data_IF_593785342123
#
_entry.id   IF_593785342123
#
_cell.length_a   1.000
_cell.length_b   1.000
_cell.length_c   1.000
_cell.angle_alpha   90.00
_cell.angle_beta   90.00
_cell.angle_gamma   90.00
#
_symmetry.space_group_name_H-M   'P 1'
#
loop_
_entity.id
_entity.type
_entity.pdbx_description
1 polymer ?
#
# COMPACT_ATOMS: atom_id res chain seq x y z
N UNK A 1 -4.50 1.56 -1.70
CA UNK A 1 -5.31 2.52 -2.15
C UNK A 1 -4.87 3.11 -2.91
N UNK A 2 -4.22 4.04 -3.48
CA UNK A 2 -3.39 4.90 -4.57
C UNK A 2 -2.82 3.84 -5.41
N UNK A 3 -1.96 3.02 -5.04
CA UNK A 3 -1.10 2.58 -5.73
C UNK A 3 -1.74 0.94 -7.01
N UNK A 4 -3.23 0.83 -6.34
CA UNK A 4 -3.97 -0.26 -7.12
C UNK A 4 -5.29 0.81 -7.89
N UNK A 5 -5.27 2.26 -7.72
CA UNK A 5 -6.34 2.44 -8.60
C UNK A 5 -5.76 3.71 -9.47
N UNK A 6 -4.48 4.40 -9.44
CA UNK A 6 -3.86 5.36 -10.10
C UNK A 6 -3.74 4.78 -11.12
N UNK A 7 -2.96 3.68 -11.32
CA UNK A 7 -2.02 2.69 -12.71
C UNK A 7 -3.02 2.15 -13.64
N UNK A 8 -4.08 1.93 -13.11
CA UNK A 8 -5.74 1.26 -13.37
C UNK A 8 -6.07 2.36 -14.42
N UNK A 9 -6.75 3.09 -13.50
CA UNK A 9 -7.27 4.23 -14.15
C UNK A 9 -6.45 5.51 -15.07
N UNK A 10 -5.71 5.34 -14.92
CA UNK A 10 -4.22 5.78 -15.97
C UNK A 10 -4.45 4.81 -17.36
N UNK A 11 -4.17 3.80 -17.14
CA UNK A 11 -4.41 2.47 -18.29
C UNK A 11 -5.59 2.89 -19.11
N UNK A 12 -6.70 2.95 -18.30
CA UNK A 12 -8.24 3.12 -18.51
C UNK A 12 -8.39 4.26 -19.88
N UNK A 13 -6.98 5.15 -19.33
CA UNK A 13 -7.30 6.56 -20.24
C UNK A 13 -7.86 7.64 -19.35
N UNK A 14 -7.99 7.30 -18.12
CA UNK A 14 -8.67 8.92 -17.35
C UNK A 14 -7.23 9.95 -16.98
N UNK A 15 -7.88 11.27 -17.24
CA UNK A 15 -6.55 12.54 -17.20
C UNK A 15 -6.17 12.38 -15.76
N UNK A 16 -5.45 11.31 -15.11
CA UNK A 16 -4.97 11.40 -13.76
C UNK A 16 -3.43 11.33 -14.06
N UNK A 17 -3.33 11.91 -12.59
CA UNK A 17 -1.23 12.10 -12.19
C UNK A 17 -1.37 11.53 -11.01
N UNK A 18 -0.20 10.99 -10.93
CA UNK A 18 0.03 10.84 -9.44
C UNK A 18 1.20 11.38 -9.09
N UNK A 19 1.04 12.62 -7.89
CA UNK A 19 2.03 13.26 -7.20
C UNK A 19 2.25 12.61 -5.87
N UNK A 20 3.56 12.57 -5.83
CA UNK A 20 4.62 12.08 -4.13
C UNK A 20 4.38 13.59 -3.65
N UNK A 21 4.10 13.64 -2.45
CA UNK A 21 3.97 14.82 -1.51
C UNK A 21 6.03 14.71 -1.35
N UNK A 22 6.12 15.97 -0.86
CA UNK A 22 7.13 16.11 -0.91
C UNK A 22 7.82 16.07 0.80
N UNK A 23 7.02 16.28 1.57
CA UNK A 23 7.04 16.10 3.37
C UNK A 23 6.96 14.77 3.40
N UNK A 24 6.41 13.57 2.31
CA UNK A 24 6.36 12.05 2.66
C UNK A 24 5.30 11.42 1.94
N UNK A 25 5.55 9.66 1.83
CA UNK A 25 4.14 9.12 1.33
C UNK A 25 4.20 8.43 2.67
N UNK A 26 2.63 8.21 2.74
CA UNK A 26 2.08 7.64 3.69
C UNK A 26 1.96 6.15 3.04
N UNK A 27 2.52 5.01 3.89
CA UNK A 27 2.08 3.77 3.67
C UNK A 27 1.92 2.72 4.58
N UNK A 28 1.50 1.30 4.00
CA UNK A 28 1.39 0.60 4.88
C UNK A 28 2.12 -0.79 4.55
N UNK A 29 2.17 -1.65 5.65
CA UNK A 29 2.87 -2.60 5.17
C UNK A 29 1.61 -4.15 5.03
N UNK A 30 1.67 -4.65 4.33
CA UNK A 30 0.98 -6.05 4.17
C UNK A 30 1.89 -7.28 4.38
N UNK A 31 1.39 -8.34 5.15
CA UNK A 31 2.04 -9.24 6.64
C UNK A 31 1.61 -10.69 5.61
N UNK A 32 1.78 -11.83 6.38
CA UNK A 32 1.77 -13.12 6.18
C UNK A 32 2.46 -13.25 7.44
N UNK A 33 1.38 -14.60 7.75
CA UNK A 33 2.01 -15.53 9.15
C UNK A 33 1.48 -17.09 9.09
N UNK A 34 2.44 -17.63 10.08
CA UNK A 34 1.78 -19.11 9.73
C UNK A 34 1.20 -19.41 10.83
N UNK A 35 -0.22 -20.10 10.42
CA UNK A 35 -0.71 -19.73 11.81
C UNK A 35 -0.17 -21.04 12.79
N UNK A 36 -0.74 -20.57 14.19
CA UNK A 36 0.15 -21.98 15.38
C UNK A 36 -0.60 -22.97 15.21
N UNK A 37 0.13 -23.98 14.89
CA UNK A 37 -0.13 -25.79 14.94
C UNK A 37 -1.07 -25.70 13.68
N UNK A 38 -0.32 -25.46 12.16
CA UNK A 38 -0.62 -25.10 11.33
C UNK A 38 -0.38 -27.19 10.77
N UNK A 39 -1.37 -27.49 10.02
CA UNK A 39 -1.30 -29.17 9.94
C UNK A 39 0.03 -29.38 8.61
N UNK A 40 0.39 -28.87 8.01
CA UNK A 40 1.32 -28.37 6.73
C UNK A 40 2.28 -27.82 6.79
N UNK A 41 3.12 -27.77 8.04
CA UNK A 41 3.86 -26.45 8.57
C UNK A 41 5.13 -26.57 7.49
N UNK A 42 5.81 -27.17 6.79
CA UNK A 42 6.71 -27.32 6.13
C UNK A 42 6.49 -26.79 4.39
N UNK A 43 4.90 -27.26 4.65
CA UNK A 43 4.86 -26.70 2.64
C UNK A 43 4.38 -25.42 3.34
N UNK A 44 3.60 -24.64 4.70
CA UNK A 44 3.53 -23.68 4.99
C UNK A 44 4.97 -22.70 5.09
N UNK A 45 5.88 -23.06 5.43
CA UNK A 45 7.29 -22.35 5.29
C UNK A 45 7.86 -22.14 3.75
N UNK A 46 7.65 -23.42 3.14
CA UNK A 46 8.12 -23.51 1.88
C UNK A 46 7.35 -22.37 0.95
N UNK A 47 5.85 -22.28 1.14
CA UNK A 47 4.70 -20.94 0.74
C UNK A 47 5.61 -19.52 1.27
N UNK A 48 5.91 -19.74 2.27
CA UNK A 48 6.52 -18.82 2.79
C UNK A 48 7.64 -17.57 2.60
N UNK A 49 8.46 -18.93 1.89
CA UNK A 49 9.91 -18.99 0.91
C UNK A 49 9.81 -18.11 -0.57
N UNK A 50 8.54 -18.87 -1.07
CA UNK A 50 8.18 -18.49 -2.23
C UNK A 50 7.31 -17.07 -1.83
N UNK A 51 6.38 -16.75 -1.50
CA UNK A 51 5.96 -15.27 -1.13
C UNK A 51 6.63 -14.64 -1.31
N UNK A 52 8.48 -14.34 -0.34
CA UNK A 52 8.96 -13.58 -0.31
C UNK A 52 10.10 -13.14 -1.04
N UNK A 53 10.36 -14.02 -2.05
CA UNK A 53 10.99 -14.41 -3.39
C UNK A 53 10.67 -13.15 -4.52
N UNK A 54 11.84 -13.21 -5.51
CA UNK A 54 11.71 -11.56 -6.36
C UNK A 54 10.73 -12.35 -7.15
N UNK A 55 10.69 -13.29 -7.99
CA UNK A 55 9.71 -14.29 -8.77
C UNK A 55 8.10 -13.36 -8.24
N UNK A 56 7.96 -14.15 -7.10
CA UNK A 56 6.57 -13.57 -6.29
C UNK A 56 6.31 -12.51 -5.63
N UNK A 57 6.95 -11.54 -5.72
CA UNK A 57 6.76 -10.36 -5.35
C UNK A 57 6.52 -9.56 -6.55
N UNK A 58 6.82 -9.95 -7.97
CA UNK A 58 6.76 -9.03 -9.18
C UNK A 58 5.53 -10.37 -10.31
N UNK A 59 4.85 -10.90 -9.56
CA UNK A 59 3.44 -11.09 -10.59
C UNK A 59 2.59 -10.66 -10.00
N UNK A 60 2.21 -10.05 -9.25
CA UNK A 60 1.30 -8.78 -9.13
C UNK A 60 0.92 -7.63 -10.37
N UNK A 61 2.12 -7.58 -10.62
CA UNK A 61 2.14 -6.26 -11.55
C UNK A 61 2.04 -6.89 -12.68
N UNK A 62 3.21 -8.06 -13.19
CA UNK A 62 3.10 -8.60 -14.13
C UNK A 62 1.71 -9.44 -15.14
N UNK A 63 1.17 -9.97 -13.92
CA UNK A 63 0.19 -10.70 -14.27
C UNK A 63 -1.70 -10.27 -13.71
N UNK A 64 -1.48 -9.63 -12.78
CA UNK A 64 -2.84 -9.30 -12.41
C UNK A 64 -3.05 -7.52 -11.98
N UNK A 65 -2.41 -6.50 -12.91
CA UNK A 65 -2.94 -5.28 -12.43
C UNK A 65 -2.56 -4.43 -11.00
N UNK A 66 -1.93 -5.41 -10.74
CA UNK A 66 -1.94 -4.89 -9.17
C UNK A 66 -0.42 -4.34 -9.47
N UNK A 67 -0.16 -3.57 -8.35
CA UNK A 67 1.05 -2.89 -8.54
C UNK A 67 1.34 -2.32 -6.97
N UNK A 68 1.47 -2.94 -6.53
CA UNK A 68 1.96 -2.72 -5.16
C UNK A 68 3.75 -2.95 -5.41
N UNK A 69 4.03 -2.11 -4.18
CA UNK A 69 6.01 -2.31 -4.36
C UNK A 69 6.23 -3.25 -3.69
N UNK A 70 7.71 -4.34 -3.54
CA UNK A 70 8.04 -4.99 -3.91
C UNK A 70 8.70 -4.66 -2.49
N UNK A 71 8.85 -5.50 -1.36
CA UNK A 71 9.25 -5.51 -0.04
C UNK A 71 11.06 -6.17 -0.06
N UNK A 72 10.85 -7.53 -1.45
CA UNK A 72 12.35 -7.70 -1.24
C UNK A 72 13.39 -6.79 -2.43
N UNK A 73 14.39 -6.83 -1.59
CA UNK A 73 14.94 -5.66 -2.44
C UNK A 73 15.95 -6.36 -4.00
N UNK A 74 15.90 -7.30 -4.21
CA UNK A 74 15.96 -7.72 -5.72
C UNK A 74 14.60 -7.56 -6.55
N UNK A 75 13.57 -6.94 -6.00
CA UNK A 75 12.22 -7.35 -7.00
C UNK A 75 12.56 -5.77 -7.38
N UNK A 76 11.99 -5.96 -8.99
CA UNK A 76 11.58 -4.23 -9.18
C UNK A 76 10.15 -4.22 -9.52
N UNK A 77 10.21 -3.29 -9.19
CA UNK A 77 8.73 -2.24 -8.85
C UNK A 77 8.14 -2.70 -10.82
N UNK A 78 6.53 -2.12 -10.42
CA UNK A 78 6.32 -1.87 -11.95
C UNK A 78 6.49 -0.90 -12.79
N UNK A 79 6.95 -0.71 -14.18
CA UNK A 79 7.62 0.28 -14.84
C UNK A 79 6.87 1.52 -14.84
N UNK A 80 7.57 2.45 -14.14
CA UNK A 80 7.14 3.51 -14.20
C UNK A 80 7.07 4.10 -12.34
N UNK A 81 7.05 3.01 -12.04
CA UNK A 81 6.83 3.32 -10.44
C UNK A 81 8.88 3.48 -9.56
N UNK A 82 8.97 3.90 -8.48
CA UNK A 82 10.04 4.37 -8.25
C UNK A 82 10.06 3.50 -6.91
N UNK A 83 11.62 2.73 -6.68
CA UNK A 83 11.09 1.36 -5.46
C UNK A 83 11.28 2.31 -4.32
N UNK A 84 10.87 1.36 -3.31
CA UNK A 84 10.66 2.03 -1.78
C UNK A 84 11.56 2.57 -1.47
N UNK A 85 12.78 1.90 -1.42
CA UNK A 85 14.10 2.65 -1.28
C UNK A 85 14.77 4.07 -2.08
N UNK A 86 13.89 4.73 -2.63
CA UNK A 86 13.96 6.21 -3.37
C UNK A 86 12.56 6.74 -3.02
N UNK A 87 11.72 6.45 -1.99
CA UNK A 87 10.30 7.16 -1.42
C UNK A 87 10.93 7.97 -0.19
N UNK A 88 10.72 8.94 0.34
CA UNK A 88 10.68 9.39 1.57
C UNK A 88 9.66 8.95 2.04
N UNK A 89 9.37 8.09 3.05
CA UNK A 89 7.97 7.41 3.34
C UNK A 89 8.32 8.22 4.71
N UNK A 90 6.81 8.57 5.25
CA UNK A 90 6.54 9.41 6.14
C UNK A 90 6.57 8.28 7.60
N UNK A 91 7.60 9.10 9.16
CA UNK A 91 8.08 7.93 10.16
C UNK A 91 6.33 7.58 10.70
N UNK A 92 6.02 6.74 10.67
CA UNK A 92 4.65 6.09 11.32
C UNK A 92 4.75 5.04 12.75
N UNK A 93 4.32 5.92 13.34
CA UNK A 93 3.97 4.63 15.22
C UNK A 93 3.03 3.82 15.07
N UNK A 94 3.31 3.26 14.18
CA UNK A 94 2.23 2.05 13.90
C UNK A 94 1.38 1.49 15.35
N UNK A 95 2.11 1.66 16.12
CA UNK A 95 1.38 1.57 17.57
C UNK A 95 0.57 1.98 18.14
N UNK A 96 0.91 3.35 17.97
CA UNK A 96 -0.04 4.70 18.67
C UNK A 96 -1.29 4.74 17.22
N UNK A 97 -1.04 4.92 16.27
CA UNK A 97 -1.91 4.96 15.20
C UNK A 97 -2.62 3.84 14.77
N UNK A 98 -2.34 2.37 14.57
CA UNK A 98 -2.66 1.22 14.42
C UNK A 98 -3.90 0.88 15.38
N UNK A 99 -4.27 1.70 16.45
CA UNK A 99 -5.45 1.44 17.60
C UNK A 99 -6.26 2.04 17.18
N UNK A 100 -7.67 0.86 17.31
CA UNK A 100 -9.09 1.27 17.07
C UNK A 100 -9.65 3.04 17.74
N UNK A 101 -9.15 3.32 18.08
CA UNK A 101 -9.39 4.51 18.59
C UNK A 101 -9.38 5.23 18.03
N UNK A 102 -7.65 5.45 17.77
CA UNK A 102 -7.19 6.24 16.98
C UNK A 102 -7.59 6.11 15.34
N UNK A 103 -7.68 4.84 14.84
CA UNK A 103 -8.30 5.05 13.48
C UNK A 103 -10.25 5.99 13.46
N UNK A 104 -10.64 5.70 14.74
CA UNK A 104 -12.22 6.46 14.88
C UNK A 104 -11.54 7.86 14.79
N UNK A 105 -10.81 8.27 15.73
CA UNK A 105 -10.61 9.52 15.95
C UNK A 105 -10.32 10.51 14.65
N UNK A 106 -9.19 9.72 13.95
CA UNK A 106 -8.45 10.64 12.22
C UNK A 106 -9.94 9.99 11.22
N UNK A 107 -10.36 9.30 11.48
CA UNK A 107 -11.73 9.06 10.52
C UNK A 107 -12.64 10.38 10.39
N UNK A 108 -13.39 10.76 11.92
CA UNK A 108 -14.17 11.74 12.20
C UNK A 108 -13.53 13.00 12.20
N UNK A 109 -12.16 12.97 12.26
CA UNK A 109 -11.43 14.49 12.11
C UNK A 109 -11.47 14.96 10.46
N UNK A 110 -11.44 13.78 9.59
CA UNK A 110 -11.45 13.74 8.20
C UNK A 110 -12.72 13.93 7.59
N UNK A 111 -13.91 13.48 8.00
CA UNK A 111 -14.92 14.14 7.74
C UNK A 111 -15.51 14.61 8.06
N UNK A 112 -15.34 15.46 9.12
CA UNK A 112 -15.94 17.02 9.94
C UNK A 112 -15.31 17.77 9.63
N UNK A 113 -13.65 17.74 9.07
CA UNK A 113 -12.71 18.68 9.10
C UNK A 113 -12.56 19.13 7.20
N UNK A 114 -12.38 17.79 7.11
CA UNK A 114 -12.04 18.05 5.32
C UNK A 114 -13.44 17.52 4.37
N UNK A 115 -14.11 16.63 4.55
CA UNK A 115 -15.59 16.09 3.89
C UNK A 115 -16.27 16.97 3.85
N UNK A 116 -16.66 18.04 4.80
CA UNK A 116 -18.01 18.61 4.95
C UNK A 116 -17.70 20.06 4.85
N UNK A 117 -16.14 20.74 4.90
CA UNK A 117 -15.76 22.06 4.91
C UNK A 117 -15.69 22.26 3.14
N UNK A 118 -15.47 20.55 2.82
CA UNK A 118 -14.93 21.10 0.96
C UNK A 118 -16.62 20.85 0.57
N UNK A 119 -17.86 20.86 1.19
CA UNK A 119 -18.89 21.19 0.65
C UNK A 119 -19.89 22.13 1.01
N UNK A 120 -19.38 23.20 1.78
CA UNK A 120 -19.78 24.32 1.54
C UNK A 120 -20.17 24.99 0.31
N UNK A 121 -21.01 25.60 0.07
CA UNK A 121 -21.75 26.21 -1.11
C UNK A 121 -20.64 27.38 -1.20
N UNK A 122 -20.01 27.45 -2.37
CA UNK A 122 -19.19 28.61 -2.49
C UNK A 122 -20.06 29.86 -3.11
N UNK A 123 -20.44 30.59 -1.85
CA UNK A 123 -21.51 31.66 -2.21
C UNK A 123 -20.56 32.76 -3.45
#
# INVERSE_FOLDING_TARGET
GFMLVYPREKKNGAPVEGILPCEGVGYSLGGASIIKGARNLDNAKLFMDFVLSKEAQEIPWKESDSYQLPTNIHAEPAPGFLPASKLKLVDIDFMKFGTDQEGKRLTQRWVSEVLLEGKSPKE
#
